data_IF_141378871639
#
_entry.id   IF_141378871639
#
_cell.length_a   1.000
_cell.length_b   1.000
_cell.length_c   1.000
_cell.angle_alpha   90.00
_cell.angle_beta   90.00
_cell.angle_gamma   90.00
#
_symmetry.space_group_name_H-M   'P 1'
#
loop_
_entity.id
_entity.type
_entity.pdbx_description
1 polymer ?
#
# COMPACT_ATOMS: atom_id res chain seq x y z
N UNK A 1 -21.80 51.42 56.03
CA UNK A 1 -20.48 50.85 55.59
C UNK A 1 -20.42 49.41 54.72
N UNK A 2 -20.08 49.68 53.35
CA UNK A 2 -20.28 48.34 52.56
C UNK A 2 -19.22 48.55 52.38
N UNK A 3 -19.05 46.82 52.75
CA UNK A 3 -17.89 45.85 52.52
C UNK A 3 -18.12 45.10 50.88
N UNK A 4 -16.92 45.89 50.03
CA UNK A 4 -17.39 45.03 48.84
C UNK A 4 -16.28 43.83 48.95
N UNK A 5 -16.62 42.53 48.19
CA UNK A 5 -16.22 41.31 48.67
C UNK A 5 -15.55 41.02 46.66
N UNK A 6 -13.83 41.66 46.89
CA UNK A 6 -13.77 41.37 45.69
C UNK A 6 -13.07 39.96 45.67
N UNK A 7 -13.90 39.27 44.16
CA UNK A 7 -13.41 38.04 43.80
C UNK A 7 -12.19 37.93 42.86
N UNK A 8 -11.25 37.08 43.34
CA UNK A 8 -10.09 36.82 42.68
C UNK A 8 -10.69 35.27 41.80
N UNK A 9 -10.62 35.79 40.40
CA UNK A 9 -10.58 34.93 39.13
C UNK A 9 -9.71 34.11 38.69
N UNK A 10 -9.08 33.01 39.14
CA UNK A 10 -7.73 32.37 39.41
C UNK A 10 -7.88 31.96 37.47
N UNK A 11 -7.30 32.46 36.35
CA UNK A 11 -7.73 31.72 35.39
C UNK A 11 -6.42 30.51 35.26
N UNK A 12 -6.97 29.07 35.36
CA UNK A 12 -5.91 28.68 34.76
C UNK A 12 -5.38 27.98 33.30
N UNK A 13 -4.72 29.05 33.06
CA UNK A 13 -4.03 28.00 31.87
C UNK A 13 -3.98 26.55 31.32
N UNK A 14 -4.69 25.77 30.79
CA UNK A 14 -4.18 24.66 30.56
C UNK A 14 -3.28 25.12 29.30
N UNK A 15 -2.54 24.62 30.01
CA UNK A 15 -1.02 24.04 29.07
C UNK A 15 -1.34 22.90 28.09
N UNK A 16 -1.81 23.20 27.03
CA UNK A 16 -1.98 21.55 26.12
C UNK A 16 -0.80 21.02 26.03
N UNK A 17 -0.41 19.45 25.98
CA UNK A 17 0.88 19.45 25.53
C UNK A 17 0.91 19.21 24.20
N UNK A 18 2.39 19.97 23.40
CA UNK A 18 2.67 19.56 22.38
C UNK A 18 2.42 18.87 21.52
N UNK A 19 1.62 18.92 20.43
CA UNK A 19 1.13 17.98 19.55
C UNK A 19 2.57 17.28 18.97
N UNK A 20 2.35 16.04 19.26
CA UNK A 20 4.03 15.21 18.77
C UNK A 20 3.85 15.21 17.25
N UNK A 21 3.92 15.68 16.31
CA UNK A 21 4.21 15.47 14.79
C UNK A 21 4.23 13.99 14.16
N UNK A 22 3.24 13.64 13.31
CA UNK A 22 3.38 12.30 12.72
C UNK A 22 4.60 11.80 12.40
N UNK A 23 5.46 10.94 12.63
CA UNK A 23 6.81 10.61 11.89
C UNK A 23 6.36 10.05 10.75
N UNK A 24 6.96 10.56 9.41
CA UNK A 24 6.93 10.30 8.25
C UNK A 24 6.63 8.48 7.94
N UNK A 25 6.42 8.00 7.18
CA UNK A 25 6.42 6.70 6.48
C UNK A 25 7.63 6.67 5.85
N UNK A 26 8.30 5.64 6.04
CA UNK A 26 9.39 5.39 5.63
C UNK A 26 9.54 4.11 4.44
N UNK A 27 10.44 3.90 3.28
CA UNK A 27 10.61 2.64 2.61
C UNK A 27 11.90 2.14 2.78
N UNK A 28 11.74 0.86 3.00
CA UNK A 28 12.70 0.04 3.45
C UNK A 28 13.97 -0.05 2.04
N UNK A 29 14.80 0.03 2.90
CA UNK A 29 16.16 0.01 1.38
C UNK A 29 16.67 -1.50 0.90
N UNK A 30 16.05 -2.47 1.90
CA UNK A 30 16.50 -4.16 1.43
C UNK A 30 15.35 -4.70 1.39
N UNK A 31 15.60 -4.60 -0.12
CA UNK A 31 13.99 -5.71 -0.17
C UNK A 31 14.40 -7.35 -0.74
N UNK A 32 15.60 -7.83 -0.33
CA UNK A 32 15.84 -9.08 -0.17
C UNK A 32 15.45 -9.61 1.24
N UNK A 33 15.53 -8.48 1.89
CA UNK A 33 15.57 -9.36 3.21
C UNK A 33 14.05 -9.47 3.98
N UNK A 34 13.02 -8.31 3.19
CA UNK A 34 12.09 -8.29 2.76
C UNK A 34 11.46 -9.85 2.60
N UNK A 35 11.74 -10.06 1.23
CA UNK A 35 11.47 -11.52 0.69
C UNK A 35 11.69 -12.47 1.41
N UNK A 36 12.70 -12.92 2.29
CA UNK A 36 12.89 -13.77 3.10
C UNK A 36 12.13 -14.86 4.13
N UNK A 37 12.08 -15.33 4.11
CA UNK A 37 11.35 -16.55 5.45
C UNK A 37 12.07 -17.48 5.43
N UNK A 38 11.75 -17.97 6.84
CA UNK A 38 12.28 -19.41 7.26
C UNK A 38 11.11 -20.36 6.68
N UNK A 39 9.85 -20.06 5.99
CA UNK A 39 9.10 -20.81 5.59
C UNK A 39 9.27 -21.15 4.05
N UNK A 40 10.06 -21.74 3.39
CA UNK A 40 9.55 -21.86 1.83
C UNK A 40 8.95 -21.74 1.11
N UNK A 41 7.82 -21.66 1.56
CA UNK A 41 6.23 -21.73 0.96
C UNK A 41 5.86 -20.00 0.95
N UNK A 42 6.08 -19.60 1.75
CA UNK A 42 5.75 -18.39 2.17
C UNK A 42 6.91 -17.34 1.27
N UNK A 43 8.16 -17.70 1.27
CA UNK A 43 9.27 -17.19 0.38
C UNK A 43 8.60 -16.91 -1.01
N UNK A 44 8.65 -17.83 -1.26
CA UNK A 44 7.85 -18.37 -2.52
C UNK A 44 6.90 -17.26 -3.10
N UNK A 45 5.93 -17.56 -2.23
CA UNK A 45 4.46 -16.88 -2.43
C UNK A 45 4.87 -15.42 -2.48
N UNK A 46 5.65 -14.33 -1.44
CA UNK A 46 6.34 -13.55 -1.61
C UNK A 46 7.11 -13.19 -3.13
N UNK A 47 7.61 -13.59 -3.15
CA UNK A 47 8.78 -13.81 -4.46
C UNK A 47 7.63 -13.36 -5.71
N UNK A 48 6.53 -14.40 -5.89
CA UNK A 48 5.88 -14.48 -6.91
C UNK A 48 4.91 -13.27 -6.99
N UNK A 49 4.51 -12.55 -6.05
CA UNK A 49 3.79 -11.33 -5.82
C UNK A 49 4.52 -10.85 -6.25
N UNK A 50 6.08 -10.00 -5.45
CA UNK A 50 6.76 -9.07 -5.55
C UNK A 50 7.03 -8.80 -7.24
N UNK A 51 7.35 -9.95 -7.53
CA UNK A 51 7.59 -10.01 -9.54
C UNK A 51 6.57 -9.77 -10.35
N UNK A 52 5.54 -10.27 -9.94
CA UNK A 52 4.09 -9.93 -10.49
C UNK A 52 4.08 -8.25 -10.44
N UNK A 53 4.32 -7.55 -9.14
CA UNK A 53 4.32 -5.94 -8.99
C UNK A 53 5.16 -5.31 -9.79
N UNK A 54 6.25 -5.79 -9.87
CA UNK A 54 7.62 -5.40 -10.79
C UNK A 54 7.81 -5.30 -12.42
N UNK A 55 7.15 -6.70 -12.79
CA UNK A 55 7.18 -7.09 -14.35
C UNK A 55 6.01 -6.38 -14.81
N UNK A 56 4.76 -6.82 -14.48
CA UNK A 56 3.51 -6.69 -14.58
C UNK A 56 3.17 -5.24 -14.53
N UNK A 57 2.63 -5.00 -13.04
CA UNK A 57 1.91 -3.66 -12.74
C UNK A 57 2.67 -2.29 -13.15
N UNK A 58 4.16 -2.77 -12.68
CA UNK A 58 5.11 -1.35 -12.88
C UNK A 58 6.06 -1.53 -14.58
N UNK A 59 6.13 -2.21 -14.37
CA UNK A 59 7.14 -2.55 -15.74
C UNK A 59 5.93 -2.36 -17.12
N UNK A 60 4.64 -2.94 -17.25
CA UNK A 60 3.41 -2.38 -17.62
C UNK A 60 3.30 -3.93 -18.70
N UNK A 61 4.00 -4.71 -17.88
CA UNK A 61 4.30 -6.16 -19.54
C UNK A 61 2.84 -7.13 -18.98
N UNK A 62 1.21 -6.52 -19.72
CA UNK A 62 0.49 -7.63 -19.39
C UNK A 62 0.76 -8.53 -19.90
N UNK A 63 1.34 -8.80 -20.77
CA UNK A 63 1.65 -10.67 -22.13
C UNK A 63 1.77 -11.35 -20.29
N UNK A 64 2.99 -10.86 -19.72
CA UNK A 64 3.29 -11.67 -18.27
C UNK A 64 1.90 -12.48 -17.40
N UNK A 65 0.68 -11.61 -17.37
CA UNK A 65 -0.15 -11.93 -16.80
C UNK A 65 -0.60 -12.89 -16.43
N UNK A 66 -0.29 -13.93 -17.35
CA UNK A 66 -0.61 -15.66 -17.31
C UNK A 66 0.15 -16.59 -16.77
N UNK A 67 1.26 -15.44 -16.48
CA UNK A 67 2.41 -16.11 -15.45
C UNK A 67 2.48 -16.24 -14.00
N UNK A 68 1.33 -14.87 -13.63
CA UNK A 68 1.58 -14.20 -12.34
C UNK A 68 0.03 -14.27 -11.53
N UNK A 69 -1.14 -14.34 -12.99
CA UNK A 69 -2.64 -14.54 -12.47
C UNK A 69 -3.11 -15.75 -12.73
N UNK A 70 -4.07 -16.28 -11.47
CA UNK A 70 -5.35 -17.69 -12.01
C UNK A 70 -6.29 -16.83 -13.58
N UNK A 71 -6.88 -17.83 -13.99
CA UNK A 71 -7.42 -17.43 -15.07
C UNK A 71 -9.40 -16.50 -14.15
N UNK A 72 -9.00 -17.33 -13.52
CA UNK A 72 -10.38 -16.95 -12.40
C UNK A 72 -9.95 -15.95 -11.39
N UNK A 73 -9.32 -14.56 -11.79
CA UNK A 73 -8.58 -13.75 -10.59
C UNK A 73 -9.85 -13.23 -10.11
N UNK A 74 -10.36 -12.58 -9.03
CA UNK A 74 -10.83 -11.99 -8.40
C UNK A 74 -10.33 -10.72 -8.16
N UNK A 75 -10.98 -10.12 -8.52
CA UNK A 75 -10.50 -8.55 -7.86
C UNK A 75 -11.77 -7.68 -7.14
N UNK A 76 -11.27 -7.09 -5.54
CA UNK A 76 -12.15 -6.22 -4.99
C UNK A 76 -11.97 -4.86 -5.00
N UNK A 77 -11.39 -4.23 -5.53
CA UNK A 77 -10.81 -3.42 -6.25
C UNK A 77 -12.52 -2.63 -6.95
N UNK A 78 -13.03 -1.81 -6.43
CA UNK A 78 -14.57 -1.16 -7.28
C UNK A 78 -14.52 -0.68 -8.40
N UNK A 79 -12.69 -0.13 -8.92
CA UNK A 79 -12.57 0.92 -9.93
C UNK A 79 -11.55 -0.79 -11.48
N UNK A 80 -11.52 -1.74 -10.99
CA UNK A 80 -10.91 -2.20 -11.77
C UNK A 80 -11.74 -3.84 -11.72
N UNK A 81 -12.37 -4.43 -13.03
CA UNK A 81 -12.64 -5.33 -13.31
C UNK A 81 -12.57 -7.16 -12.85
N UNK A 82 -12.99 -7.98 -12.37
CA UNK A 82 -12.72 -9.22 -12.43
C UNK A 82 -11.99 -10.21 -13.45
N UNK A 83 -10.97 -11.17 -13.25
CA UNK A 83 -10.60 -12.23 -14.33
C UNK A 83 -9.34 -11.51 -14.66
N UNK A 84 -8.44 -12.48 -15.05
CA UNK A 84 -7.35 -11.66 -15.59
C UNK A 84 -7.06 -11.39 -16.87
N UNK A 85 -8.00 -11.84 -18.14
CA UNK A 85 -8.49 -10.82 -19.23
C UNK A 85 -8.90 -9.66 -19.07
N UNK A 86 -10.41 -9.54 -18.22
CA UNK A 86 -10.38 -8.05 -18.04
C UNK A 86 -9.65 -7.36 -17.43
N UNK A 87 -8.72 -7.72 -16.47
CA UNK A 87 -7.55 -7.08 -15.88
C UNK A 87 -6.55 -6.75 -16.61
N UNK A 88 -6.23 -7.41 -17.44
CA UNK A 88 -5.17 -7.31 -18.98
C UNK A 88 -5.98 -6.05 -19.93
N UNK A 89 -7.34 -5.93 -20.44
CA UNK A 89 -8.39 -5.40 -20.86
C UNK A 89 -8.02 -3.61 -20.28
N UNK A 90 -8.17 -3.58 -19.20
CA UNK A 90 -8.47 -2.30 -18.18
C UNK A 90 -7.74 -2.12 -18.30
N UNK A 91 -5.97 -2.74 -17.86
CA UNK A 91 -4.75 -1.70 -18.00
C UNK A 91 -4.03 -1.54 -19.15
N UNK A 92 -4.51 -2.53 -20.27
CA UNK A 92 -3.75 -1.77 -21.53
C UNK A 92 -4.19 -0.73 -22.18
N UNK A 93 -5.18 0.36 -21.51
CA UNK A 93 -5.32 1.32 -22.15
C UNK A 93 -4.98 2.63 -21.45
N UNK A 94 -3.94 2.27 -20.54
CA UNK A 94 -2.57 3.01 -20.12
C UNK A 94 -1.36 2.71 -19.68
N UNK A 95 -1.01 1.13 -19.44
CA UNK A 95 0.34 0.36 -19.25
C UNK A 95 0.83 0.48 -20.82
N UNK A 96 2.05 0.89 -20.58
CA UNK A 96 3.57 1.13 -21.71
C UNK A 96 4.18 -0.18 -21.54
N UNK A 97 4.46 -1.05 -21.83
CA UNK A 97 5.81 -1.76 -21.68
C UNK A 97 7.22 -1.12 -21.49
N UNK A 98 8.02 -1.04 -20.42
CA UNK A 98 8.96 -0.38 -20.24
C UNK A 98 10.45 -1.17 -19.83
N UNK A 99 11.49 -1.04 -19.50
CA UNK A 99 12.72 -2.17 -18.91
C UNK A 99 12.20 -2.33 -17.80
N UNK A 100 12.08 -4.00 -17.08
CA UNK A 100 12.04 -4.70 -16.32
C UNK A 100 13.24 -4.29 -15.00
N UNK A 101 12.77 -3.50 -14.18
CA UNK A 101 13.83 -3.14 -13.33
C UNK A 101 14.39 -3.91 -12.73
N UNK A 102 15.46 -4.09 -12.26
CA UNK A 102 15.95 -4.83 -11.38
C UNK A 102 15.23 -5.29 -9.36
N UNK A 103 14.23 -4.31 -9.09
CA UNK A 103 13.60 -4.15 -7.93
C UNK A 103 12.47 -3.37 -8.24
N UNK A 104 11.16 -3.33 -7.65
CA UNK A 104 10.23 -2.75 -7.44
C UNK A 104 10.50 -1.27 -6.94
N UNK A 105 9.91 -0.13 -7.62
CA UNK A 105 10.31 1.01 -7.99
C UNK A 105 9.27 1.98 -6.89
N UNK A 106 8.09 1.53 -6.67
CA UNK A 106 6.98 2.38 -5.50
C UNK A 106 7.94 1.83 -4.29
N UNK A 107 7.75 2.92 -2.93
CA UNK A 107 8.55 3.31 -1.93
C UNK A 107 7.71 2.25 -1.13
N UNK A 108 8.41 1.04 -1.42
CA UNK A 108 7.82 -0.31 -0.43
C UNK A 108 8.68 -0.29 0.80
N UNK A 109 7.35 -0.55 2.03
CA UNK A 109 7.76 -0.63 3.03
C UNK A 109 8.06 -1.71 3.81
N UNK A 110 7.36 -3.01 3.50
CA UNK A 110 7.03 -3.99 3.93
C UNK A 110 6.29 -5.73 2.79
N UNK A 111 7.32 -6.51 3.25
CA UNK A 111 6.61 -7.83 2.27
C UNK A 111 5.83 -8.94 3.40
N UNK A 112 4.67 -9.19 3.76
CA UNK A 112 4.28 -9.64 4.55
C UNK A 112 3.90 -11.29 3.92
N UNK A 113 4.17 -12.24 4.75
CA UNK A 113 3.34 -13.39 3.94
C UNK A 113 2.60 -13.98 5.38
N UNK A 114 1.16 -14.94 4.99
CA UNK A 114 0.91 -15.76 6.14
C UNK A 114 0.05 -16.44 5.66
N UNK A 115 0.03 -18.05 5.79
CA UNK A 115 -0.40 -18.83 5.09
C UNK A 115 -0.17 -18.46 3.60
N UNK A 116 -1.69 -18.18 2.57
CA UNK A 116 -1.47 -18.02 1.12
C UNK A 116 -1.94 -16.74 0.70
N UNK A 117 -1.52 -15.90 1.67
CA UNK A 117 -1.97 -14.21 1.65
C UNK A 117 -0.53 -13.43 1.65
N UNK A 118 -0.54 -12.85 0.69
CA UNK A 118 0.33 -11.59 0.59
C UNK A 118 0.51 -10.33 0.62
N UNK A 119 1.31 -9.30 1.45
CA UNK A 119 1.00 -8.46 1.09
C UNK A 119 1.97 -6.98 1.24
N UNK A 120 1.97 -6.68 0.38
CA UNK A 120 2.81 -5.18 -0.05
C UNK A 120 2.30 -3.83 0.62
N UNK A 121 3.08 -3.33 1.25
CA UNK A 121 2.73 -2.16 2.18
C UNK A 121 4.15 -1.01 1.14
N UNK A 122 3.13 0.33 1.20
CA UNK A 122 4.03 1.18 0.17
C UNK A 122 4.05 2.56 0.70
N UNK A 123 4.23 3.32 1.00
CA UNK A 123 4.41 4.67 1.62
C UNK A 123 3.31 5.16 0.40
N UNK A 124 2.63 6.11 0.63
CA UNK A 124 1.36 6.78 -0.17
C UNK A 124 2.01 8.38 0.42
N UNK A 125 1.77 9.31 -0.44
CA UNK A 125 1.78 10.45 -0.43
C UNK A 125 0.59 11.23 -0.30
N UNK A 126 -0.22 12.07 0.36
CA UNK A 126 -0.90 12.94 0.68
C UNK A 126 -1.35 14.17 0.63
N UNK A 127 -1.92 14.71 0.20
CA UNK A 127 -1.96 16.38 0.49
C UNK A 127 -2.49 16.84 1.91
N UNK A 128 -1.87 17.66 2.73
CA UNK A 128 -2.96 17.72 4.03
C UNK A 128 -4.19 18.93 3.89
N UNK A 129 -5.21 17.90 4.49
CA UNK A 129 -6.45 18.61 4.31
C UNK A 129 -6.70 19.82 5.05
N UNK A 130 -5.88 20.40 5.53
CA UNK A 130 -6.09 21.88 6.20
C UNK A 130 -5.19 23.16 5.52
N UNK A 131 -4.10 22.59 4.64
CA UNK A 131 -2.96 22.60 4.19
C UNK A 131 -2.86 21.92 2.44
N UNK A 132 -3.01 22.31 1.58
CA UNK A 132 -3.23 21.41 0.23
C UNK A 132 -1.41 21.61 -0.23
N UNK A 133 -1.02 22.66 0.23
CA UNK A 133 0.50 23.00 -0.09
C UNK A 133 1.83 22.07 0.58
N UNK A 134 1.32 21.83 1.78
CA UNK A 134 1.48 20.36 2.43
C UNK A 134 1.50 19.28 2.31
N UNK A 135 2.22 18.25 2.56
CA UNK A 135 1.77 16.77 2.37
C UNK A 135 2.68 16.02 3.74
N UNK A 136 1.95 14.63 3.92
CA UNK A 136 2.17 14.05 4.46
C UNK A 136 2.42 12.65 4.10
N UNK A 137 3.27 11.42 5.00
CA UNK A 137 3.17 10.06 4.50
C UNK A 137 1.70 9.18 5.16
N UNK A 138 1.34 8.37 4.38
CA UNK A 138 0.28 7.44 4.87
C UNK A 138 0.95 6.08 4.21
N UNK A 139 0.51 4.88 4.64
CA UNK A 139 0.37 3.52 4.03
C UNK A 139 -0.33 3.27 3.18
N UNK A 140 -0.06 2.63 1.74
CA UNK A 140 -0.99 2.19 0.96
C UNK A 140 -0.96 0.67 0.95
N UNK A 141 -2.31 -0.48 1.33
CA UNK A 141 -1.58 -1.68 1.59
C UNK A 141 -1.96 -2.42 -0.08
N UNK A 142 -1.77 -3.35 -0.94
CA UNK A 142 -2.21 -4.26 -1.58
C UNK A 142 -2.07 -5.86 -1.14
N UNK A 143 -2.79 -6.50 -0.98
CA UNK A 143 -2.94 -7.92 -0.49
C UNK A 143 -3.62 -8.66 -1.26
N UNK A 144 -2.51 -9.85 -1.13
CA UNK A 144 -3.11 -10.90 -2.92
C UNK A 144 -2.91 -12.59 -1.87
N UNK A 145 -3.86 -13.44 -2.70
CA UNK A 145 -4.46 -14.92 -2.33
C UNK A 145 -3.54 -15.60 -3.23
N UNK A 146 -2.65 -16.14 -2.75
CA UNK A 146 -1.78 -16.91 -3.96
C UNK A 146 -2.53 -18.56 -3.74
N UNK A 147 -2.49 -19.33 -5.14
CA UNK A 147 -3.37 -20.06 -4.78
C UNK A 147 -2.61 -21.58 -5.79
N UNK A 148 -1.98 -22.37 -5.84
CA UNK A 148 -1.76 -22.73 -6.90
C UNK A 148 -0.51 -22.45 -7.57
N UNK A 149 0.24 -22.01 -6.91
CA UNK A 149 1.54 -21.06 -7.68
C UNK A 149 0.85 -19.30 -8.44
N UNK A 150 -0.22 -18.75 -8.21
CA UNK A 150 -0.58 -18.20 -8.83
C UNK A 150 -1.08 -16.99 -7.61
N UNK A 151 -1.77 -15.70 -8.44
CA UNK A 151 -2.56 -15.15 -7.87
C UNK A 151 -3.77 -14.67 -8.19
N UNK A 152 -4.91 -15.46 -7.46
CA UNK A 152 -5.73 -15.56 -7.28
C UNK A 152 -6.59 -14.96 -6.89
N UNK A 153 -6.56 -13.94 -5.79
CA UNK A 153 -7.72 -12.82 -5.33
C UNK A 153 -6.75 -11.73 -5.32
N UNK A 154 -7.11 -10.15 -5.03
CA UNK A 154 -6.57 -8.97 -4.67
C UNK A 154 -7.42 -8.10 -4.11
N UNK A 155 -7.22 -7.29 -2.90
CA UNK A 155 -7.75 -6.24 -2.04
C UNK A 155 -6.91 -5.17 -2.05
N UNK A 156 -7.39 -3.79 -2.02
CA UNK A 156 -6.99 -2.67 -1.96
C UNK A 156 -7.48 -1.62 -0.98
N UNK A 157 -7.55 -0.87 -0.43
CA UNK A 157 -8.21 0.32 0.05
C UNK A 157 -8.93 1.13 -0.45
N UNK A 158 -8.75 1.18 -1.95
CA UNK A 158 -9.77 1.94 -3.73
C UNK A 158 -11.03 2.09 -3.25
N UNK A 159 -11.28 3.31 -3.09
CA UNK A 159 -13.06 3.39 -3.02
C UNK A 159 -13.39 4.21 -4.07
N UNK A 160 -14.48 3.61 -4.51
CA UNK A 160 -15.14 4.47 -6.08
C UNK A 160 -15.14 5.65 -6.02
N UNK A 161 -14.64 5.61 -7.36
CA UNK A 161 -14.29 7.23 -8.08
C UNK A 161 -15.41 8.42 -8.11
#
# INVERSE_FOLDING_TARGET
MKLFSSALVLAATLCAPPAVAQMPVVAGADHEAMLASSDARLAVNKRLVYNFWREVFEGGHLELAEKYMAESYIQHNPGVPTGRAAFVEFFSRFAKPKAIEPRVKAPLVAVLADGNLVLLAFVREEADPKDVAKKYTTTWFDMFRVENGRIAEHWDPAVKP
#
